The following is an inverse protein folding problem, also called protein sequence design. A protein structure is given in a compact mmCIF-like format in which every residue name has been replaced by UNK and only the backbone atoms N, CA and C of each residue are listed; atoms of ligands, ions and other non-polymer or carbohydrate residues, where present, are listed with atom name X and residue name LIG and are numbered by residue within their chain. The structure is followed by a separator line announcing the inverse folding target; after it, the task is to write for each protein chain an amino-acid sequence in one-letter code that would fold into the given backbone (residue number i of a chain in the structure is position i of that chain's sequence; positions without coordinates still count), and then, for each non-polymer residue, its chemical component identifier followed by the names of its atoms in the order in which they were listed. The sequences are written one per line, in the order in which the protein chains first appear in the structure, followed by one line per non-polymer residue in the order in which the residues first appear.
data_IF_676487313576
#
_entry.id   IF_676487313576
#
_cell.length_a   1.000
_cell.length_b   1.000
_cell.length_c   1.000
_cell.angle_alpha   90.00
_cell.angle_beta   90.00
_cell.angle_gamma   90.00
#
_symmetry.space_group_name_H-M   'P 1'
#
loop_
_entity.id
_entity.type
_entity.pdbx_description
1 polymer ?
#
# COMPACT_ATOMS: atom_id res chain seq x y z
N UNK A 1 -3.92 14.41 51.89
CA UNK A 1 -4.82 14.71 50.28
C UNK A 1 -4.79 15.42 48.96
N UNK A 2 -3.99 14.44 48.17
CA UNK A 2 -3.54 14.81 47.03
C UNK A 2 -3.42 13.92 45.50
N UNK A 3 -4.34 14.14 44.60
CA UNK A 3 -4.71 13.16 44.31
C UNK A 3 -3.75 12.93 43.15
N UNK A 4 -3.53 11.34 42.43
CA UNK A 4 -2.73 11.10 41.54
C UNK A 4 -3.92 10.78 40.04
N UNK A 5 -3.53 11.80 39.75
CA UNK A 5 -4.67 10.89 38.43
C UNK A 5 -3.52 10.27 37.30
N UNK A 6 -3.98 9.02 36.94
CA UNK A 6 -3.44 8.02 36.55
C UNK A 6 -4.34 8.53 35.22
N UNK A 7 -3.46 8.58 33.67
CA UNK A 7 -3.90 9.07 32.58
C UNK A 7 -3.71 7.45 32.01
N UNK A 8 -4.39 6.85 31.73
CA UNK A 8 -5.36 5.92 30.85
C UNK A 8 -4.91 5.99 29.45
N UNK A 9 -4.47 5.82 28.47
CA UNK A 9 -3.95 5.78 27.26
C UNK A 9 -4.95 4.59 26.89
N UNK A 10 -6.03 5.15 26.45
CA UNK A 10 -7.22 4.50 25.91
C UNK A 10 -7.19 4.06 24.47
N UNK A 11 -6.69 2.67 24.12
CA UNK A 11 -6.31 2.12 22.27
C UNK A 11 -7.87 2.74 21.86
N UNK A 12 -7.46 3.60 20.71
CA UNK A 12 -8.22 3.85 19.90
C UNK A 12 -8.52 2.99 18.39
N UNK A 13 -9.07 1.64 19.40
CA UNK A 13 -9.52 1.06 17.93
C UNK A 13 -10.81 1.14 17.61
N UNK A 14 -11.47 1.67 16.16
CA UNK A 14 -12.86 2.18 15.82
C UNK A 14 -12.76 1.88 14.44
N UNK A 15 -13.44 1.05 13.61
CA UNK A 15 -13.40 1.24 12.15
C UNK A 15 -14.26 2.58 12.21
N UNK A 16 -13.34 3.36 10.73
CA UNK A 16 -14.00 4.26 10.43
C UNK A 16 -15.55 3.72 9.68
N UNK A 17 -16.50 4.22 10.08
CA UNK A 17 -17.69 3.78 9.20
C UNK A 17 -17.94 4.25 7.74
N UNK A 18 -17.91 3.46 6.96
CA UNK A 18 -18.50 3.97 5.76
C UNK A 18 -19.31 5.20 5.66
N UNK A 19 -19.19 5.97 4.84
CA UNK A 19 -20.02 7.34 4.39
C UNK A 19 -20.95 7.02 3.16
N UNK A 20 -22.06 7.24 3.35
CA UNK A 20 -22.88 6.98 2.04
C UNK A 20 -22.60 8.17 0.85
N UNK A 21 -23.16 7.59 -0.39
CA UNK A 21 -22.78 8.42 -1.51
C UNK A 21 -23.71 9.19 -1.51
N UNK A 22 -22.97 10.55 -2.22
CA UNK A 22 -23.72 12.11 -2.58
C UNK A 22 -24.25 11.59 -4.13
N UNK A 23 -25.60 11.23 -4.56
CA UNK A 23 -26.04 11.89 -5.81
C UNK A 23 -25.62 12.83 -6.69
N UNK A 24 -25.24 12.54 -7.82
CA UNK A 24 -25.70 13.28 -9.13
C UNK A 24 -25.83 13.08 -10.36
N UNK A 25 -26.86 13.89 -10.97
CA UNK A 25 -27.80 13.54 -11.76
C UNK A 25 -27.59 14.08 -13.17
N UNK A 26 -28.13 12.66 -14.24
CA UNK A 26 -28.06 12.50 -15.58
C UNK A 26 -28.24 14.05 -16.13
N UNK A 27 -27.53 13.83 -17.12
CA UNK A 27 -27.68 14.96 -18.22
C UNK A 27 -27.87 13.99 -19.43
N UNK A 28 -28.92 14.71 -20.19
CA UNK A 28 -30.09 13.93 -21.72
C UNK A 28 -29.10 14.68 -23.16
N UNK A 29 -28.84 14.19 -23.83
CA UNK A 29 -28.88 14.01 -25.36
C UNK A 29 -28.86 15.70 -26.55
N UNK A 30 -28.27 14.85 -27.11
CA UNK A 30 -28.73 15.36 -28.76
C UNK A 30 -27.88 15.29 -29.51
N UNK A 31 -27.21 15.35 -30.96
CA UNK A 31 -27.98 14.50 -31.80
C UNK A 31 -26.84 14.87 -33.03
N UNK A 32 -26.63 14.09 -33.97
CA UNK A 32 -26.09 13.45 -35.07
C UNK A 32 -26.28 14.45 -36.67
N UNK A 33 -25.61 15.26 -37.36
CA UNK A 33 -25.66 14.42 -38.51
C UNK A 33 -24.45 14.24 -39.23
N UNK A 34 -23.61 12.86 -39.54
CA UNK A 34 -23.74 12.16 -41.36
C UNK A 34 -23.41 13.52 -41.99
N UNK A 35 -22.13 13.16 -43.26
CA UNK A 35 -21.97 13.12 -44.25
C UNK A 35 -20.77 11.75 -45.01
N UNK A 36 -20.46 11.40 -46.02
CA UNK A 36 -20.04 10.31 -46.57
C UNK A 36 -18.97 10.93 -47.61
N UNK A 37 -17.76 9.80 -48.00
CA UNK A 37 -17.31 9.60 -48.97
C UNK A 37 -16.15 8.63 -48.45
N UNK A 38 -16.10 7.43 -49.55
CA UNK A 38 -16.17 6.35 -50.65
C UNK A 38 -14.46 6.99 -51.09
N UNK A 39 -13.43 5.83 -50.91
CA UNK A 39 -12.04 5.78 -51.55
C UNK A 39 -11.47 4.36 -51.70
N UNK A 40 -11.49 3.45 -52.56
CA UNK A 40 -10.87 2.25 -52.65
C UNK A 40 -9.86 2.06 -53.02
N UNK A 41 -8.91 1.21 -52.79
CA UNK A 41 -7.71 0.83 -53.39
C UNK A 41 -7.07 -0.41 -52.31
N UNK A 42 -6.93 -1.82 -53.15
CA UNK A 42 -6.37 -3.13 -52.85
C UNK A 42 -4.47 -3.09 -53.14
N UNK A 43 -3.81 -3.78 -52.46
CA UNK A 43 -2.69 -4.25 -53.34
C UNK A 43 -2.36 -4.93 -52.11
N UNK A 44 -1.80 -6.17 -52.67
CA UNK A 44 -1.52 -7.83 -51.87
C UNK A 44 0.06 -7.58 -52.09
N UNK A 45 -0.01 -8.72 -50.88
CA UNK A 45 1.61 -9.39 -50.48
C UNK A 45 2.14 -9.66 -49.32
N UNK A 46 2.36 -10.78 -49.91
CA UNK A 46 3.37 -11.85 -48.84
C UNK A 46 3.13 -12.43 -47.34
N UNK A 47 2.65 -13.67 -47.04
CA UNK A 47 2.81 -14.71 -46.01
C UNK A 47 4.32 -14.93 -45.82
N UNK A 48 4.64 -14.88 -44.15
CA UNK A 48 5.96 -15.20 -43.86
C UNK A 48 4.89 -16.01 -42.38
N UNK A 49 5.63 -17.30 -42.70
CA UNK A 49 5.99 -18.25 -41.51
C UNK A 49 5.83 -17.83 -40.14
N UNK A 50 5.01 -17.93 -39.49
CA UNK A 50 5.48 -17.51 -37.56
C UNK A 50 5.87 -18.63 -37.27
N UNK A 51 7.21 -18.67 -36.87
CA UNK A 51 8.23 -19.31 -36.08
C UNK A 51 7.75 -19.05 -34.40
N UNK A 52 7.05 -20.25 -33.80
CA UNK A 52 7.07 -19.94 -32.20
C UNK A 52 8.14 -19.64 -31.53
N UNK A 53 8.41 -18.81 -31.02
CA UNK A 53 9.68 -18.30 -29.92
C UNK A 53 9.16 -17.88 -29.05
N UNK A 54 8.49 -17.99 -28.05
CA UNK A 54 8.12 -17.19 -26.48
C UNK A 54 9.22 -17.44 -25.33
N UNK A 55 10.33 -17.06 -25.39
CA UNK A 55 10.94 -16.69 -24.67
C UNK A 55 10.67 -14.83 -24.10
N UNK A 56 10.14 -14.65 -23.34
CA UNK A 56 9.50 -13.32 -23.22
C UNK A 56 10.43 -12.95 -22.19
N UNK A 57 11.63 -12.09 -23.19
CA UNK A 57 12.27 -11.12 -21.90
C UNK A 57 11.78 -10.05 -21.75
N UNK A 58 11.12 -9.98 -20.40
CA UNK A 58 10.22 -8.49 -19.74
C UNK A 58 11.04 -7.22 -20.69
N UNK A 59 10.26 -6.25 -21.10
CA UNK A 59 10.80 -4.85 -21.12
C UNK A 59 10.73 -4.22 -20.17
N UNK A 60 11.77 -3.51 -19.78
CA UNK A 60 12.04 -2.33 -18.62
C UNK A 60 10.60 -1.14 -18.87
N UNK A 61 10.18 -1.04 -17.63
CA UNK A 61 9.25 -0.10 -17.70
C UNK A 61 7.95 0.17 -17.90
N UNK A 62 7.90 -1.48 -17.57
CA UNK A 62 5.78 -1.16 -17.26
C UNK A 62 5.67 -1.50 -15.96
N UNK A 63 4.48 -0.65 -15.30
CA UNK A 63 4.18 -0.88 -13.79
C UNK A 63 3.39 -1.90 -13.89
N UNK A 64 3.23 -2.00 -12.49
CA UNK A 64 2.59 -3.53 -11.87
C UNK A 64 1.59 -3.87 -12.70
N UNK A 65 1.60 -5.21 -13.10
CA UNK A 65 0.75 -6.16 -13.62
C UNK A 65 -0.24 -7.07 -12.77
N UNK A 66 -0.96 -7.79 -13.71
CA UNK A 66 -1.78 -8.96 -12.85
C UNK A 66 -1.20 -10.20 -13.25
N UNK A 67 0.08 -10.30 -13.47
CA UNK A 67 0.59 -11.50 -13.86
C UNK A 67 1.04 -12.35 -12.58
N UNK A 68 1.07 -11.94 -11.62
CA UNK A 68 1.26 -12.76 -10.54
C UNK A 68 -0.19 -13.54 -9.74
N UNK A 69 -1.25 -12.79 -9.94
CA UNK A 69 -2.69 -12.83 -9.78
C UNK A 69 -2.95 -13.67 -10.64
N UNK A 70 -3.05 -13.50 -11.96
CA UNK A 70 -3.34 -14.46 -13.02
C UNK A 70 -2.93 -16.13 -12.63
N UNK A 71 -1.39 -15.68 -12.57
CA UNK A 71 -0.80 -17.26 -11.89
C UNK A 71 -1.73 -18.14 -10.89
N UNK A 72 -2.09 -17.56 -9.90
CA UNK A 72 -2.48 -18.07 -8.76
C UNK A 72 -3.76 -18.61 -9.22
N UNK A 73 -4.92 -17.94 -9.70
CA UNK A 73 -5.99 -17.62 -10.42
C UNK A 73 -5.94 -19.07 -11.37
N UNK A 74 -5.47 -19.20 -12.20
CA UNK A 74 -4.76 -20.25 -13.23
C UNK A 74 -4.54 -21.78 -12.21
N UNK A 75 -4.52 -21.95 -11.23
CA UNK A 75 -4.14 -22.72 -9.97
C UNK A 75 -5.22 -23.17 -9.20
N UNK A 76 -6.32 -22.30 -9.32
CA UNK A 76 -7.90 -22.29 -8.68
C UNK A 76 -8.41 -21.66 -7.54
N UNK A 77 -7.66 -20.56 -7.11
CA UNK A 77 -7.27 -20.08 -5.93
C UNK A 77 -8.15 -18.44 -6.47
N UNK A 78 -9.14 -18.08 -5.43
CA UNK A 78 -10.04 -16.91 -6.07
C UNK A 78 -9.60 -15.55 -5.69
N UNK A 79 -9.53 -15.83 -4.50
CA UNK A 79 -9.36 -14.33 -3.27
C UNK A 79 -7.29 -14.63 -3.63
N UNK A 80 -6.70 -13.48 -4.37
CA UNK A 80 -5.52 -13.15 -4.25
C UNK A 80 -5.01 -11.72 -3.11
N UNK A 81 -4.22 -12.02 -2.08
CA UNK A 81 -4.18 -10.73 -1.62
C UNK A 81 -2.79 -10.17 -2.19
N UNK A 82 -2.53 -9.23 -2.05
CA UNK A 82 -0.73 -8.51 -1.73
C UNK A 82 -0.56 -7.87 -0.88
N UNK A 83 -0.34 -7.56 0.06
CA UNK A 83 0.63 -7.25 1.23
C UNK A 83 1.67 -6.43 0.89
N UNK A 84 2.04 -5.24 1.59
CA UNK A 84 3.40 -4.64 1.67
C UNK A 84 3.35 -3.73 2.83
N UNK A 85 4.66 -3.40 3.30
CA UNK A 85 4.47 -2.36 4.12
C UNK A 85 4.87 -1.00 4.02
N UNK A 86 5.08 0.18 4.99
CA UNK A 86 5.27 1.26 4.85
C UNK A 86 6.25 1.63 6.59
N UNK A 87 7.66 2.90 6.48
CA UNK A 87 7.67 2.66 7.71
C UNK A 87 9.03 2.19 8.58
N UNK A 88 9.82 1.58 7.52
CA UNK A 88 10.82 0.64 7.99
C UNK A 88 12.27 1.46 8.78
N UNK A 89 12.76 2.73 7.54
CA UNK A 89 13.59 3.09 7.54
C UNK A 89 13.72 4.41 8.86
N UNK A 90 12.21 5.14 8.72
CA UNK A 90 12.20 6.04 9.94
C UNK A 90 12.79 5.98 11.51
N UNK A 91 13.32 7.16 12.02
CA UNK A 91 13.19 7.02 13.53
C UNK A 91 12.46 7.32 14.24
N UNK A 92 11.15 7.26 13.66
CA UNK A 92 9.76 7.42 14.77
C UNK A 92 8.57 7.03 14.30
N UNK A 93 7.60 6.78 15.01
CA UNK A 93 6.77 6.25 14.51
C UNK A 93 6.37 5.18 14.31
N UNK A 94 4.75 4.56 14.05
CA UNK A 94 4.98 2.87 13.49
C UNK A 94 5.67 2.14 11.91
N UNK A 95 5.78 1.15 12.22
CA UNK A 95 5.77 0.37 10.78
C UNK A 95 4.54 0.11 10.30
N UNK A 96 3.71 0.21 9.13
CA UNK A 96 2.60 -0.04 8.90
C UNK A 96 2.43 -0.79 7.97
N UNK A 97 1.68 -2.32 8.12
CA UNK A 97 1.66 -3.04 6.78
C UNK A 97 0.48 -2.75 6.20
N UNK A 98 -0.40 -3.55 4.97
CA UNK A 98 -1.63 -3.10 4.36
C UNK A 98 -2.16 -4.86 3.58
N UNK A 99 -2.95 -4.96 3.55
CA UNK A 99 -3.53 -6.35 2.53
C UNK A 99 -4.33 -5.71 1.51
N UNK A 100 -4.66 -6.27 0.67
CA UNK A 100 -5.04 -5.56 -0.44
C UNK A 100 -5.95 -6.57 -0.84
N UNK A 101 -7.28 -6.86 -1.59
CA UNK A 101 -7.62 -8.19 -2.22
C UNK A 101 -8.74 -7.34 -3.98
N UNK A 102 -8.19 -7.18 -4.65
CA UNK A 102 -8.93 -6.81 -5.83
C UNK A 102 -9.54 -7.79 -6.78
N UNK A 103 -10.43 -6.96 -6.85
CA UNK A 103 -11.70 -7.91 -7.87
C UNK A 103 -10.95 -8.39 -9.67
N UNK A 104 -11.32 -9.45 -9.79
CA UNK A 104 -10.56 -9.77 -11.39
C UNK A 104 -11.21 -8.78 -12.64
N UNK A 105 -12.39 -8.41 -12.47
CA UNK A 105 -12.90 -7.15 -13.26
C UNK A 105 -12.25 -6.00 -12.85
N UNK A 106 -12.28 -5.91 -11.70
CA UNK A 106 -11.44 -4.38 -11.68
C UNK A 106 -10.24 -3.79 -12.71
N UNK A 107 -10.85 -3.07 -13.67
CA UNK A 107 -9.76 -2.00 -14.95
C UNK A 107 -8.66 -1.18 -13.86
N UNK A 108 -7.33 -2.05 -14.62
CA UNK A 108 -6.14 -1.32 -14.08
C UNK A 108 -5.59 -0.34 -13.99
N UNK A 109 -6.45 0.56 -15.26
CA UNK A 109 -6.56 1.92 -15.31
C UNK A 109 -6.25 2.53 -13.68
N UNK A 110 -6.57 2.15 -12.72
CA UNK A 110 -7.43 2.73 -11.26
C UNK A 110 -6.22 3.66 -10.25
N UNK A 111 -6.58 4.84 -11.29
CA UNK A 111 -6.14 5.81 -10.54
C UNK A 111 -4.63 6.50 -10.83
N UNK A 112 -4.37 5.73 -12.16
CA UNK A 112 -2.74 5.69 -12.07
C UNK A 112 -2.12 4.86 -11.22
N UNK A 113 -2.49 3.68 -10.48
CA UNK A 113 -1.75 2.98 -9.45
C UNK A 113 -0.01 2.11 -10.34
N UNK A 114 0.55 2.55 -9.37
CA UNK A 114 2.30 1.93 -9.68
C UNK A 114 2.90 1.88 -8.43
N UNK A 115 4.02 1.58 -8.36
CA UNK A 115 4.97 1.91 -7.13
C UNK A 115 4.56 2.87 -6.08
N UNK A 116 4.34 3.25 -5.39
CA UNK A 116 3.46 4.04 -4.24
C UNK A 116 5.27 5.07 -4.23
N UNK A 117 6.49 4.58 -4.04
CA UNK A 117 7.69 5.98 -4.57
C UNK A 117 7.64 6.28 -5.82
N UNK A 118 6.80 6.35 -6.50
CA UNK A 118 6.86 6.85 -7.88
C UNK A 118 5.85 7.85 -7.67
N UNK A 119 4.92 7.50 -7.20
CA UNK A 119 3.78 8.67 -7.03
C UNK A 119 3.39 9.80 -6.18
N UNK A 120 3.10 11.28 -6.60
CA UNK A 120 3.33 11.81 -5.88
C UNK A 120 2.18 11.86 -4.57
N UNK A 121 2.10 12.96 -3.66
CA UNK A 121 1.08 12.88 -2.64
C UNK A 121 -0.12 12.83 -2.70
N UNK A 122 -0.77 13.79 -3.52
CA UNK A 122 -1.79 13.56 -4.33
C UNK A 122 -2.42 12.83 -4.96
N UNK A 123 -1.15 11.65 -5.93
CA UNK A 123 -1.71 10.97 -6.62
C UNK A 123 -1.96 9.60 -5.79
N UNK A 124 -1.44 9.76 -4.71
CA UNK A 124 -1.54 8.50 -3.76
C UNK A 124 -2.99 8.60 -2.94
N UNK A 125 -3.05 9.92 -1.73
CA UNK A 125 -4.25 10.39 -2.05
C UNK A 125 -5.62 9.79 -2.45
N UNK A 126 -5.19 10.60 -4.16
CA UNK A 126 -6.56 9.64 -4.66
C UNK A 126 -6.54 8.30 -4.85
N UNK A 127 -5.45 7.79 -5.21
CA UNK A 127 -5.63 6.52 -5.19
C UNK A 127 -5.83 5.79 -4.11
N UNK A 128 -5.58 5.94 -2.70
CA UNK A 128 -6.04 5.67 -1.64
C UNK A 128 -7.81 5.76 -1.31
N UNK A 129 -8.59 6.89 -1.86
CA UNK A 129 -9.69 7.29 -1.52
C UNK A 129 -10.61 6.05 -3.02
N UNK A 130 -10.01 5.68 -3.81
CA UNK A 130 -10.79 4.70 -4.60
C UNK A 130 -10.69 3.68 -4.34
N UNK A 131 -9.66 3.15 -3.85
CA UNK A 131 -9.33 1.78 -2.96
C UNK A 131 -9.89 1.59 -1.73
N UNK A 132 -10.23 2.42 -1.26
CA UNK A 132 -10.92 2.64 0.08
C UNK A 132 -12.82 2.66 0.25
N UNK A 133 -13.19 3.59 -1.16
CA UNK A 133 -13.92 3.48 -1.74
C UNK A 133 -14.97 2.82 -2.45
N UNK A 134 -14.47 1.43 -2.34
CA UNK A 134 -15.07 0.35 -3.50
C UNK A 134 -14.81 -0.85 -2.83
N UNK A 135 -15.94 -1.32 -1.47
CA UNK A 135 -15.98 -2.11 -0.62
C UNK A 135 -16.38 -3.41 -2.33
N UNK A 136 -17.40 -3.53 -2.39
CA UNK A 136 -17.82 -4.81 -3.65
C UNK A 136 -16.93 -4.85 -4.83
N UNK A 137 -15.49 -4.36 -5.07
CA UNK A 137 -14.41 -5.03 -5.71
C UNK A 137 -13.03 -4.65 -5.38
N UNK A 138 -13.47 -4.39 -4.01
CA UNK A 138 -12.40 -3.97 -2.82
C UNK A 138 -12.24 -4.47 -1.81
N UNK A 139 -11.51 -5.45 -1.51
CA UNK A 139 -11.07 -5.59 0.27
C UNK A 139 -9.47 -5.19 0.79
N UNK A 140 -9.40 -4.60 1.73
CA UNK A 140 -8.26 -4.42 2.26
C UNK A 140 -8.66 -4.61 3.90
N UNK A 141 -7.57 -4.42 4.62
CA UNK A 141 -7.12 -4.18 6.20
C UNK A 141 -5.54 -3.12 5.99
N UNK A 142 -5.32 -3.25 7.20
CA UNK A 142 -4.16 -2.46 7.61
C UNK A 142 -3.88 -3.06 9.17
N UNK A 143 -2.95 -3.26 9.40
CA UNK A 143 -2.01 -3.14 10.77
C UNK A 143 -0.81 -2.47 11.10
N UNK A 144 -0.82 -1.26 12.22
CA UNK A 144 0.30 -0.63 12.52
C UNK A 144 1.36 -1.19 13.99
N UNK A 145 2.15 -1.06 13.66
CA UNK A 145 3.43 -2.16 15.17
C UNK A 145 4.15 -0.07 15.56
N UNK A 146 3.79 0.14 16.94
CA UNK A 146 4.36 1.08 17.23
C UNK A 146 5.72 1.18 17.64
N UNK A 147 6.12 1.80 18.08
CA UNK A 147 7.93 2.23 18.17
C UNK A 147 8.45 1.54 19.06
N UNK A 148 8.03 1.43 20.39
CA UNK A 148 7.59 0.71 21.49
C UNK A 148 7.86 -0.91 21.03
N UNK A 149 7.02 -1.57 20.39
CA UNK A 149 7.20 -2.59 19.82
C UNK A 149 8.03 -2.86 19.17
N UNK A 150 8.66 -1.83 18.07
CA UNK A 150 9.88 -2.17 17.36
C UNK A 150 10.92 -2.47 17.95
N UNK A 151 11.06 -1.42 19.22
CA UNK A 151 12.38 -1.61 19.90
C UNK A 151 12.36 -2.87 20.41
N UNK A 152 11.48 -3.86 21.08
CA UNK A 152 11.25 -4.96 22.09
C UNK A 152 11.75 -6.35 20.71
N UNK A 153 10.68 -5.74 19.55
CA UNK A 153 10.84 -7.40 18.56
C UNK A 153 11.98 -7.25 17.39
N UNK A 154 12.38 -5.83 17.30
CA UNK A 154 13.15 -5.31 16.01
C UNK A 154 12.18 -4.93 14.70
N UNK A 155 12.78 -4.51 13.89
CA UNK A 155 12.12 -3.45 12.53
C UNK A 155 11.55 -4.65 11.72
N UNK A 156 12.56 -5.49 11.39
CA UNK A 156 12.15 -7.01 11.06
C UNK A 156 10.70 -8.00 11.03
N UNK A 157 10.96 -8.12 12.12
CA UNK A 157 9.94 -9.01 12.92
C UNK A 157 8.71 -8.22 12.94
N UNK A 158 8.73 -6.87 13.32
CA UNK A 158 7.60 -5.84 13.37
C UNK A 158 7.02 -5.98 12.20
N UNK A 159 7.52 -5.66 11.11
CA UNK A 159 7.27 -5.37 10.07
C UNK A 159 6.33 -7.09 9.37
N UNK A 160 7.26 -8.32 9.34
CA UNK A 160 6.29 -9.46 9.35
C UNK A 160 4.65 -9.46 10.44
N UNK A 161 5.36 -9.35 11.60
CA UNK A 161 4.10 -8.97 11.94
C UNK A 161 2.36 -8.10 12.20
N UNK A 162 3.28 -7.19 11.54
CA UNK A 162 2.07 -6.27 11.13
C UNK A 162 1.55 -6.80 9.65
N UNK A 163 2.39 -7.35 8.72
CA UNK A 163 1.99 -8.04 7.47
C UNK A 163 0.92 -9.37 7.76
N UNK A 164 0.99 -10.18 8.78
CA UNK A 164 0.54 -11.20 9.24
C UNK A 164 -0.83 -10.21 9.72
N UNK A 165 -0.77 -9.61 10.57
CA UNK A 165 -1.87 -8.93 11.06
C UNK A 165 -2.71 -8.34 10.19
N UNK A 166 -2.16 -7.70 9.47
CA UNK A 166 -3.05 -6.67 8.17
C UNK A 166 -3.82 -8.02 7.22
N UNK A 167 -3.45 -9.11 7.14
CA UNK A 167 -4.09 -10.47 5.98
C UNK A 167 -5.47 -10.68 7.24
N UNK A 168 -4.40 -11.07 8.68
CA UNK A 168 -6.10 -11.27 9.72
C UNK A 168 -7.10 -10.84 9.90
N UNK A 169 -6.66 -9.37 9.33
CA UNK A 169 -7.94 -8.22 9.19
C UNK A 169 -8.48 -8.13 8.27
N UNK A 170 -8.30 -8.63 7.77
CA UNK A 170 -8.99 -8.67 6.05
C UNK A 170 -10.49 -9.23 6.01
N UNK A 171 -11.85 -8.67 5.74
CA UNK A 171 -12.97 -8.99 5.84
C UNK A 171 -13.34 -10.31 5.64
N UNK A 172 -12.33 -10.87 4.40
CA UNK A 172 -12.79 -12.11 3.55
C UNK A 172 -11.44 -12.67 3.96
N UNK A 173 -11.08 -13.75 4.34
CA UNK A 173 -9.76 -14.80 4.36
C UNK A 173 -9.78 -14.62 2.89
N UNK A 174 -8.32 -14.45 2.14
CA UNK A 174 -7.67 -15.16 0.96
C UNK A 174 -7.29 -16.27 0.85
N UNK A 175 -7.54 -16.56 -0.27
CA UNK A 175 -7.10 -17.87 -0.52
C UNK A 175 -5.67 -18.01 -0.88
N UNK A 176 -4.88 -16.79 -1.29
CA UNK A 176 -3.51 -17.00 -1.40
C UNK A 176 -2.97 -15.45 -1.53
N UNK A 177 -1.77 -15.13 -0.71
CA UNK A 177 -0.73 -14.10 -0.38
C UNK A 177 0.21 -14.05 -0.96
N UNK A 178 0.42 -12.96 -2.01
CA UNK A 178 1.81 -11.89 -2.61
C UNK A 178 2.26 -11.13 -1.21
N UNK A 179 3.74 -11.50 -0.96
CA UNK A 179 3.98 -10.58 -0.04
C UNK A 179 5.20 -9.99 -0.58
N UNK A 180 5.26 -8.49 -0.43
CA UNK A 180 6.60 -7.77 -0.41
C UNK A 180 8.15 -7.85 0.02
N UNK A 181 8.73 -8.38 -0.81
CA UNK A 181 9.97 -8.51 -0.11
C UNK A 181 10.48 -10.15 -0.20
N UNK A 182 11.44 -10.79 0.77
CA UNK A 182 12.35 -11.44 0.55
C UNK A 182 11.58 -12.87 1.82
N UNK A 183 11.21 -12.74 2.29
CA UNK A 183 10.63 -12.99 3.74
C UNK A 183 8.48 -13.92 3.34
N UNK A 184 8.78 -15.13 4.09
CA UNK A 184 7.00 -14.91 4.66
C UNK A 184 6.85 -14.85 6.26
N UNK A 185 5.69 -14.19 6.58
CA UNK A 185 5.69 -14.05 7.86
C UNK A 185 5.52 -15.79 8.29
N UNK A 186 6.19 -15.90 9.52
CA UNK A 186 5.95 -17.18 10.25
C UNK A 186 4.54 -17.70 10.79
N UNK A 187 3.65 -16.99 10.41
CA UNK A 187 1.50 -17.64 11.10
C UNK A 187 1.27 -17.61 9.37
N UNK A 188 2.23 -17.18 8.69
CA UNK A 188 1.37 -17.79 6.89
C UNK A 188 1.54 -18.95 6.26
N UNK A 189 0.75 -19.59 5.77
CA UNK A 189 0.97 -20.89 4.86
C UNK A 189 2.32 -20.35 4.04
N UNK A 190 3.31 -21.45 3.71
CA UNK A 190 4.17 -21.16 3.01
C UNK A 190 3.54 -21.91 1.48
N UNK A 191 2.40 -22.98 1.70
CA UNK A 191 1.66 -23.63 0.74
C UNK A 191 0.27 -22.31 0.26
N UNK A 192 0.60 -21.54 0.70
CA UNK A 192 -0.56 -20.34 0.22
C UNK A 192 0.16 -18.94 -0.05
N UNK A 193 1.42 -19.24 0.17
CA UNK A 193 1.76 -17.28 0.74
C UNK A 193 3.39 -17.88 -0.01
N UNK A 194 3.57 -16.70 -1.24
CA UNK A 194 4.57 -16.21 -1.73
C UNK A 194 5.49 -14.88 -1.46
N UNK A 195 6.85 -14.52 -0.95
CA UNK A 195 7.50 -13.29 -0.95
C UNK A 195 7.45 -13.40 -2.40
N UNK A 196 7.85 -11.79 -2.75
CA UNK A 196 8.07 -11.51 -4.58
C UNK A 196 8.78 -10.05 -4.10
N UNK A 197 10.27 -10.61 -4.07
CA UNK A 197 11.00 -9.00 -4.39
C UNK A 197 10.74 -7.85 -5.31
N UNK A 198 10.31 -6.77 -4.55
CA UNK A 198 9.83 -5.44 -5.29
C UNK A 198 8.76 -6.07 -5.81
N UNK A 199 7.86 -6.56 -5.27
CA UNK A 199 6.47 -6.82 -5.95
C UNK A 199 5.29 -5.93 -6.24
N UNK A 200 5.83 -4.76 -5.14
CA UNK A 200 5.21 -2.98 -5.51
C UNK A 200 5.41 -2.83 -6.97
N UNK A 201 6.03 -3.06 -8.08
CA UNK A 201 6.62 -3.12 -8.94
C UNK A 201 5.79 -4.07 -9.69
N UNK A 202 5.48 -5.21 -9.20
CA UNK A 202 5.33 -6.55 -10.15
C UNK A 202 3.68 -6.76 -10.07
N UNK A 203 3.09 -6.89 -9.15
CA UNK A 203 1.83 -7.08 -8.43
C UNK A 203 1.06 -6.00 -8.75
N UNK A 204 0.15 -6.31 -8.80
CA UNK A 204 -0.81 -4.90 -8.37
C UNK A 204 -1.96 -4.58 -7.50
N UNK A 205 -2.17 -5.92 -6.58
CA UNK A 205 -2.28 -6.29 -5.46
C UNK A 205 -1.04 -5.53 -4.55
N UNK A 206 -0.51 -5.85 -4.51
CA UNK A 206 0.76 -5.33 -3.80
C UNK A 206 1.07 -3.77 -3.71
N UNK A 207 0.81 -3.10 -4.93
CA UNK A 207 1.17 -1.82 -5.41
C UNK A 207 0.05 -1.59 -4.36
N UNK A 208 -1.19 -1.83 -5.04
CA UNK A 208 -2.76 -1.39 -3.73
C UNK A 208 -1.84 -1.36 -2.39
N UNK A 209 -1.85 -2.40 -2.29
CA UNK A 209 -1.36 -2.47 -0.38
C UNK A 209 -0.27 -1.67 -0.22
N UNK A 210 0.43 -1.22 -0.97
CA UNK A 210 1.81 -0.48 -0.56
C UNK A 210 1.28 1.04 -0.65
N UNK A 211 0.29 1.63 -1.58
CA UNK A 211 -0.33 2.96 -1.49
C UNK A 211 -1.29 3.12 0.02
N UNK A 212 -2.27 1.99 0.69
CA UNK A 212 -2.65 2.00 1.05
C UNK A 212 -1.86 2.40 2.65
N UNK A 213 -0.64 1.16 2.69
CA UNK A 213 0.25 1.30 4.14
C UNK A 213 0.86 3.18 4.03
N UNK A 214 1.41 3.39 3.04
CA UNK A 214 2.09 4.90 2.81
C UNK A 214 1.18 5.82 3.35
N UNK A 215 -0.10 6.15 2.78
CA UNK A 215 -1.23 6.80 3.28
C UNK A 215 -1.38 6.77 4.93
N UNK A 216 -1.76 5.94 5.12
CA UNK A 216 -2.25 5.56 6.84
C UNK A 216 -0.90 5.65 7.20
N UNK A 217 0.28 5.62 7.16
CA UNK A 217 1.29 5.73 7.55
C UNK A 217 1.35 7.27 7.71
N UNK A 218 1.56 8.09 6.62
CA UNK A 218 1.73 9.44 6.30
C UNK A 218 0.73 10.22 6.93
N UNK A 219 -0.70 9.57 7.10
CA UNK A 219 -1.67 10.36 8.07
C UNK A 219 -1.56 10.65 9.18
N UNK A 220 -0.74 8.96 9.95
CA UNK A 220 -0.55 8.92 11.25
C UNK A 220 0.81 9.81 11.60
N UNK A 221 1.33 10.12 10.73
CA UNK A 221 2.99 11.18 11.07
C UNK A 221 2.25 12.47 10.82
N UNK A 222 1.90 12.84 10.30
CA UNK A 222 0.95 14.37 10.64
C UNK A 222 -0.20 14.02 11.73
N UNK A 223 -0.60 13.50 12.34
CA UNK A 223 -1.36 13.55 13.53
C UNK A 223 -0.20 13.42 15.14
N UNK A 224 0.67 12.64 14.64
CA UNK A 224 1.66 13.02 15.51
C UNK A 224 2.31 14.13 15.54
N UNK A 225 2.42 14.95 14.38
CA UNK A 225 3.16 16.16 14.52
C UNK A 225 2.44 16.93 15.19
N UNK A 226 1.03 17.13 15.47
CA UNK A 226 0.18 18.04 15.85
C UNK A 226 0.36 17.99 17.29
N UNK A 227 0.99 17.14 18.47
CA UNK A 227 1.61 16.72 19.64
C UNK A 227 2.57 16.75 19.88
N UNK A 228 4.06 16.85 18.47
CA UNK A 228 4.92 16.88 18.59
C UNK A 228 5.68 17.92 17.60
N UNK A 229 4.77 19.44 17.59
CA UNK A 229 5.45 20.22 16.54
C UNK A 229 6.41 20.44 16.57
N UNK A 230 7.48 20.51 17.55
CA UNK A 230 8.93 20.74 17.41
C UNK A 230 9.89 19.48 16.56
N UNK A 231 9.26 18.94 16.13
CA UNK A 231 10.03 17.77 15.57
C UNK A 231 9.87 17.76 13.92
N UNK A 232 8.67 18.48 13.57
CA UNK A 232 9.10 18.51 12.11
C UNK A 232 7.84 17.69 11.41
N UNK A 233 7.19 16.41 12.01
CA UNK A 233 7.35 15.15 11.27
C UNK A 233 6.02 14.86 10.47
N UNK A 234 5.26 16.18 10.13
CA UNK A 234 4.84 16.53 8.71
C UNK A 234 5.16 16.38 7.57
N UNK A 235 6.35 16.93 7.38
CA UNK A 235 7.14 17.48 6.75
C UNK A 235 8.23 16.14 6.21
N UNK A 236 9.34 15.37 6.77
CA UNK A 236 9.87 14.30 6.79
C UNK A 236 9.77 13.07 7.06
N UNK A 237 8.32 12.88 7.53
CA UNK A 237 7.38 11.75 7.86
C UNK A 237 8.45 10.70 8.76
N UNK A 238 8.70 11.41 10.05
CA UNK A 238 10.31 10.26 10.94
C UNK A 238 11.45 10.09 10.51
N UNK A 239 11.93 10.23 8.76
CA UNK A 239 13.35 10.38 8.49
C UNK A 239 14.18 10.58 9.29
N UNK A 240 15.39 10.45 9.51
CA UNK A 240 16.74 10.98 10.01
C UNK A 240 17.55 11.95 9.56
N UNK A 241 16.51 12.95 8.68
CA UNK A 241 17.09 14.27 7.81
C UNK A 241 17.63 15.04 8.65
N UNK A 242 18.65 16.27 8.52
CA UNK A 242 19.21 16.64 9.38
C UNK A 242 18.73 18.08 10.39
N UNK A 243 17.23 18.21 9.71
CA UNK A 243 16.60 19.41 10.56
C UNK A 243 16.16 18.36 12.25
N UNK A 244 15.87 17.04 11.74
CA UNK A 244 14.84 16.15 12.53
C UNK A 244 15.88 15.99 13.66
N UNK A 245 17.16 15.48 13.36
CA UNK A 245 17.99 15.34 14.20
C UNK A 245 18.89 16.22 15.31
N UNK A 246 18.22 17.53 14.46
CA UNK A 246 18.63 18.76 15.48
C UNK A 246 17.37 18.81 15.99
N UNK A 247 16.35 18.86 16.29
CA UNK A 247 15.17 18.95 17.03
C UNK A 247 15.45 17.86 18.12
N UNK A 248 16.12 16.60 17.77
CA UNK A 248 16.49 15.42 18.81
C UNK A 248 17.15 15.99 19.35
N UNK A 249 18.53 16.23 18.78
CA UNK A 249 19.55 17.12 20.09
C UNK A 249 19.08 18.22 21.10
N UNK A 250 17.80 18.97 20.72
CA UNK A 250 17.34 20.28 21.50
C UNK A 250 16.62 19.71 22.50
N UNK A 251 15.60 18.68 22.08
CA UNK A 251 14.07 18.27 22.89
C UNK A 251 14.16 17.15 23.76
N UNK A 252 15.81 16.15 22.97
CA UNK A 252 15.54 14.79 23.44
C UNK A 252 14.61 14.44 22.22
N UNK A 253 14.67 12.85 22.80
CA UNK A 253 13.93 12.22 21.48
C UNK A 253 12.16 11.59 22.30
N UNK A 254 11.05 11.70 21.56
CA UNK A 254 10.17 11.83 22.28
C UNK A 254 9.61 10.24 22.39
N UNK A 255 8.29 9.69 23.13
CA UNK A 255 8.01 8.66 23.25
C UNK A 255 7.70 7.77 22.03
N UNK A 256 7.30 7.91 20.64
CA UNK A 256 7.57 7.71 19.51
C UNK A 256 8.75 7.30 18.91
N UNK A 257 10.00 7.94 19.26
CA UNK A 257 10.95 7.65 18.73
C UNK A 257 10.94 5.77 19.09
N UNK A 258 11.91 5.32 17.75
CA UNK A 258 12.61 3.89 17.86
C UNK A 258 13.84 3.87 18.99
N UNK A 259 14.13 3.93 19.72
CA UNK A 259 15.01 4.18 20.89
C UNK A 259 16.26 3.44 20.46
N UNK A 260 16.34 2.12 19.98
CA UNK A 260 16.94 0.99 19.09
C UNK A 260 17.90 1.66 17.79
N UNK A 261 17.26 2.33 17.36
CA UNK A 261 17.78 2.89 16.28
C UNK A 261 18.68 3.62 16.03
N UNK A 262 20.12 3.48 15.20
CA UNK A 262 20.98 4.75 15.24
C UNK A 262 20.33 5.90 14.04
N UNK A 263 20.86 6.98 15.08
CA UNK A 263 21.77 7.25 15.59
C UNK A 263 21.23 7.13 17.16
N UNK A 264 19.63 7.49 17.31
CA UNK A 264 19.26 7.73 18.73
C UNK A 264 19.56 6.83 19.80
N UNK A 265 19.94 5.71 19.32
CA UNK A 265 20.63 4.26 20.04
C UNK A 265 21.84 5.22 20.94
N UNK A 266 22.04 6.13 20.60
CA UNK A 266 24.00 6.43 21.22
C UNK A 266 23.93 7.88 21.53
N UNK A 267 22.40 8.52 21.71
CA UNK A 267 22.21 9.70 22.18
C UNK A 267 21.81 10.27 23.50
#
# INVERSE_FOLDING_TARGET
MALRRSARVAALASPLKAAAPLIAKKATGKGRPTTKAKGKAAVRGKATKSTASTSSARRPGVGPTRDHERRKWAKGFKLVAGVDEAGRGPLVGPVVAAACVLSRDLDLNLAGLDDSKKMTEEQREECFEVLTSNPDAISYAWHSIDAKEIDEINILQASLKAMELAVSKLPTKPDYVLIDGNRIPKNLSPDTTEAIVKGDGKSIAIAAASVIAKVVRDRMMFDLHKEYPQYGFDKHKGYGVPQHLQAIRKHGPCPHHRRTFAPIKYM
#
